data_IF_518969417408
#
_entry.id   IF_518969417408
#
_cell.length_a   1.000
_cell.length_b   1.000
_cell.length_c   1.000
_cell.angle_alpha   90.00
_cell.angle_beta   90.00
_cell.angle_gamma   90.00
#
_symmetry.space_group_name_H-M   'P 1'
#
loop_
_entity.id
_entity.type
_entity.pdbx_description
1 polymer ?
#
# COMPACT_ATOMS: atom_id res chain seq x y z
N UNK A 1 -12.04 -32.26 -5.31
CA UNK A 1 -12.24 -31.06 -4.60
C UNK A 1 -10.56 -30.38 -4.82
N UNK A 2 -11.49 -29.03 -5.83
CA UNK A 2 -10.17 -28.48 -5.75
C UNK A 2 -9.77 -27.14 -4.37
N UNK A 3 -8.55 -27.02 -4.27
CA UNK A 3 -8.16 -26.38 -3.29
C UNK A 3 -8.48 -24.60 -3.45
N UNK A 4 -8.68 -24.22 -2.39
CA UNK A 4 -8.86 -22.44 -2.62
C UNK A 4 -8.12 -21.64 -3.37
N UNK A 5 -6.65 -22.15 -3.54
CA UNK A 5 -5.76 -21.70 -4.07
C UNK A 5 -5.55 -21.77 -5.31
N UNK A 6 -6.12 -22.89 -5.70
CA UNK A 6 -6.34 -23.46 -7.38
C UNK A 6 -7.47 -22.81 -7.80
N UNK A 7 -8.00 -22.39 -7.68
CA UNK A 7 -9.59 -21.93 -7.94
C UNK A 7 -9.00 -20.12 -7.82
N UNK A 8 -8.48 -19.81 -6.69
CA UNK A 8 -7.74 -17.93 -6.81
C UNK A 8 -7.01 -18.11 -7.93
N UNK A 9 -5.95 -19.12 -8.23
CA UNK A 9 -4.98 -18.78 -8.97
C UNK A 9 -5.53 -18.73 -10.57
N UNK A 10 -6.67 -19.81 -11.27
CA UNK A 10 -7.47 -19.71 -12.17
C UNK A 10 -7.95 -18.25 -12.34
N UNK A 11 -8.74 -18.31 -11.16
CA UNK A 11 -9.46 -16.69 -11.32
C UNK A 11 -8.67 -15.31 -12.14
N UNK A 12 -7.22 -15.45 -11.73
CA UNK A 12 -6.51 -14.64 -12.06
C UNK A 12 -5.87 -14.70 -13.63
N UNK A 13 -5.56 -15.75 -13.83
CA UNK A 13 -5.14 -15.91 -15.06
C UNK A 13 -6.13 -15.39 -16.20
N UNK A 14 -7.70 -15.38 -15.74
CA UNK A 14 -9.03 -15.41 -16.87
C UNK A 14 -9.10 -13.78 -16.15
N UNK A 15 -8.81 -13.17 -15.70
CA UNK A 15 -9.06 -11.60 -15.66
C UNK A 15 -8.06 -10.81 -16.13
N UNK A 16 -6.85 -11.43 -16.93
CA UNK A 16 -5.97 -10.99 -17.38
C UNK A 16 -6.28 -11.28 -19.13
N UNK A 17 -6.75 -12.10 -19.70
CA UNK A 17 -6.59 -12.64 -20.82
C UNK A 17 -7.33 -11.92 -21.82
N UNK A 18 -8.00 -10.82 -21.65
CA UNK A 18 -8.53 -9.84 -22.65
C UNK A 18 -9.86 -10.08 -22.66
N UNK A 19 -10.75 -8.76 -23.07
CA UNK A 19 -12.30 -8.26 -22.54
C UNK A 19 -12.97 -9.01 -23.88
N UNK A 20 -13.57 -9.91 -23.68
CA UNK A 20 -15.11 -9.71 -24.42
C UNK A 20 -16.20 -9.63 -23.17
N UNK A 21 -17.36 -9.14 -23.99
CA UNK A 21 -18.45 -8.14 -23.47
C UNK A 21 -19.56 -9.49 -23.51
N UNK A 22 -19.76 -10.32 -21.46
CA UNK A 22 -20.56 -10.66 -21.36
C UNK A 22 -21.91 -10.16 -21.36
N UNK A 23 -22.79 -10.63 -22.20
CA UNK A 23 -24.15 -10.12 -22.45
C UNK A 23 -25.04 -11.02 -21.43
N UNK A 24 -25.94 -9.99 -20.82
CA UNK A 24 -27.41 -10.58 -19.85
C UNK A 24 -27.97 -11.71 -20.19
N UNK A 25 -28.38 -11.80 -21.39
CA UNK A 25 -29.13 -13.39 -21.72
C UNK A 25 -28.42 -14.25 -21.77
N UNK A 26 -27.02 -14.24 -21.69
CA UNK A 26 -25.94 -15.16 -21.43
C UNK A 26 -25.39 -15.78 -20.65
N UNK A 27 -25.87 -14.52 -19.38
CA UNK A 27 -25.17 -15.12 -18.31
C UNK A 27 -26.86 -15.58 -17.34
N UNK A 28 -27.83 -15.43 -17.70
CA UNK A 28 -29.67 -16.00 -17.02
C UNK A 28 -29.40 -17.50 -17.88
N UNK A 29 -28.99 -17.89 -19.03
CA UNK A 29 -28.72 -19.43 -19.77
C UNK A 29 -28.27 -20.24 -18.71
N UNK A 30 -26.99 -19.92 -18.40
CA UNK A 30 -25.82 -20.35 -17.92
C UNK A 30 -26.29 -20.85 -16.16
N UNK A 31 -27.30 -19.47 -15.46
CA UNK A 31 -27.46 -19.67 -14.33
C UNK A 31 -28.84 -20.75 -14.10
N UNK A 32 -29.69 -20.79 -14.83
CA UNK A 32 -30.59 -21.98 -15.17
C UNK A 32 -30.22 -23.23 -15.08
N UNK A 33 -28.63 -23.35 -16.02
CA UNK A 33 -28.30 -24.89 -16.05
C UNK A 33 -27.31 -25.38 -14.78
N UNK A 34 -27.48 -24.06 -13.86
CA UNK A 34 -26.78 -24.48 -12.77
C UNK A 34 -27.32 -25.52 -11.39
N UNK A 35 -28.61 -25.49 -11.57
CA UNK A 35 -29.48 -26.79 -10.66
C UNK A 35 -29.13 -28.00 -11.00
N UNK A 36 -28.65 -28.16 -12.69
CA UNK A 36 -28.54 -29.35 -13.48
C UNK A 36 -27.42 -30.14 -13.08
N UNK A 37 -26.52 -30.06 -12.54
CA UNK A 37 -25.40 -30.41 -11.54
C UNK A 37 -24.10 -31.43 -12.87
N UNK A 38 -24.22 -31.11 -13.61
CA UNK A 38 -23.23 -31.05 -14.41
C UNK A 38 -22.33 -29.96 -15.73
N UNK A 39 -21.50 -29.58 -16.03
CA UNK A 39 -20.47 -28.57 -16.17
C UNK A 39 -19.54 -29.00 -17.31
N UNK A 40 -19.05 -28.70 -18.31
CA UNK A 40 -17.96 -28.95 -19.46
C UNK A 40 -17.25 -28.15 -19.00
N UNK A 41 -16.08 -28.56 -19.02
CA UNK A 41 -14.65 -27.44 -18.91
C UNK A 41 -14.90 -26.11 -19.27
N UNK A 42 -15.54 -25.86 -20.63
CA UNK A 42 -15.65 -24.74 -20.73
C UNK A 42 -16.97 -23.74 -20.10
N UNK A 43 -17.44 -24.25 -19.34
CA UNK A 43 -18.73 -23.61 -18.70
C UNK A 43 -18.67 -23.93 -17.39
N UNK A 44 -17.54 -24.41 -17.10
CA UNK A 44 -16.58 -23.79 -15.40
C UNK A 44 -16.07 -22.58 -15.98
N UNK A 45 -15.12 -22.87 -16.93
CA UNK A 45 -14.25 -21.56 -17.15
C UNK A 45 -15.35 -20.16 -16.95
N UNK A 46 -16.13 -20.37 -17.66
CA UNK A 46 -17.28 -19.11 -17.81
C UNK A 46 -18.12 -18.90 -16.39
N UNK A 47 -18.35 -20.06 -15.78
CA UNK A 47 -19.15 -19.77 -14.85
C UNK A 47 -17.95 -18.94 -13.73
N UNK A 48 -16.37 -19.57 -13.41
CA UNK A 48 -15.72 -18.71 -12.92
C UNK A 48 -15.10 -17.39 -13.17
N UNK A 49 -15.92 -17.10 -14.99
CA UNK A 49 -15.42 -15.26 -15.44
C UNK A 49 -16.93 -14.81 -14.91
N UNK A 50 -17.97 -15.15 -14.51
CA UNK A 50 -19.01 -14.57 -13.84
C UNK A 50 -19.23 -14.46 -12.32
N UNK A 51 -18.51 -15.60 -11.40
CA UNK A 51 -18.21 -15.10 -10.45
C UNK A 51 -17.09 -13.97 -9.83
N UNK A 52 -16.11 -14.07 -10.52
CA UNK A 52 -15.33 -12.81 -10.82
C UNK A 52 -16.24 -11.61 -10.79
N UNK A 53 -17.22 -11.44 -11.80
CA UNK A 53 -18.15 -10.79 -12.03
C UNK A 53 -19.47 -10.25 -10.42
N UNK A 54 -19.08 -11.35 -9.25
CA UNK A 54 -19.90 -10.94 -7.92
C UNK A 54 -19.60 -9.25 -7.85
N UNK A 55 -18.62 -8.37 -8.09
CA UNK A 55 -17.91 -7.13 -8.25
C UNK A 55 -19.39 -6.16 -8.70
N UNK A 56 -20.03 -7.11 -9.41
CA UNK A 56 -20.90 -5.67 -10.36
C UNK A 56 -22.26 -6.04 -10.29
N UNK A 57 -22.74 -7.20 -9.10
CA UNK A 57 -24.62 -7.51 -8.94
C UNK A 57 -24.68 -6.04 -7.78
N UNK A 58 -25.47 -4.60 -7.77
CA UNK A 58 -25.59 -3.87 -6.73
C UNK A 58 -27.68 -4.66 -6.75
N UNK A 59 -27.86 -5.03 -5.56
CA UNK A 59 -29.20 -5.60 -5.41
C UNK A 59 -30.11 -4.28 -4.77
N UNK A 60 -31.17 -3.84 -6.30
CA UNK A 60 -32.42 -3.32 -5.84
C UNK A 60 -33.41 -3.59 -6.11
N UNK A 61 -34.24 -4.25 -5.56
CA UNK A 61 -36.07 -4.22 -5.56
C UNK A 61 -36.08 -6.07 -6.15
N UNK A 62 -34.80 -6.86 -5.13
CA UNK A 62 -34.80 -8.24 -5.82
C UNK A 62 -34.32 -8.44 -6.62
N UNK A 63 -33.91 -8.14 -7.90
CA UNK A 63 -33.80 -8.23 -8.75
C UNK A 63 -31.88 -7.80 -9.02
N UNK A 64 -31.23 -8.44 -9.77
CA UNK A 64 -29.53 -8.33 -9.66
C UNK A 64 -29.75 -7.70 -11.29
N UNK A 65 -29.32 -6.33 -10.99
CA UNK A 65 -28.91 -5.58 -12.27
C UNK A 65 -27.57 -5.18 -12.24
N UNK A 66 -26.99 -5.64 -13.59
CA UNK A 66 -25.30 -5.03 -13.92
C UNK A 66 -25.82 -3.44 -13.96
N UNK A 67 -25.48 -3.33 -12.65
CA UNK A 67 -25.10 -1.50 -12.26
C UNK A 67 -23.73 -1.15 -11.94
N UNK A 68 -22.69 -0.85 -12.90
CA UNK A 68 -21.84 0.69 -12.64
C UNK A 68 -21.04 0.55 -13.61
N UNK A 69 -21.37 1.39 -14.50
CA UNK A 69 -19.65 1.95 -15.72
C UNK A 69 -18.75 2.12 -14.50
N UNK A 70 -18.09 1.24 -13.58
CA UNK A 70 -16.50 1.70 -13.18
C UNK A 70 -16.19 2.68 -13.68
N UNK A 71 -16.18 4.23 -12.97
CA UNK A 71 -15.40 5.01 -13.57
C UNK A 71 -14.08 4.99 -14.15
N UNK A 72 -13.94 4.84 -14.98
CA UNK A 72 -12.27 4.54 -16.19
C UNK A 72 -11.11 5.24 -14.70
N UNK A 73 -10.36 4.55 -14.15
CA UNK A 73 -9.54 4.46 -12.88
C UNK A 73 -8.86 5.86 -13.38
N UNK A 74 -8.59 6.60 -12.59
CA UNK A 74 -7.56 8.01 -12.59
C UNK A 74 -6.72 8.65 -11.83
N UNK A 75 -5.49 8.31 -12.56
CA UNK A 75 -4.74 7.87 -11.38
C UNK A 75 -4.69 9.59 -9.97
N UNK A 76 -4.01 9.28 -9.40
CA UNK A 76 -3.33 10.46 -8.36
C UNK A 76 -2.92 10.97 -8.91
N UNK A 77 -3.16 12.75 -8.78
CA UNK A 77 -2.66 13.99 -9.38
C UNK A 77 -2.14 14.79 -8.13
N UNK A 78 -0.66 14.43 -7.83
CA UNK A 78 0.56 15.64 -6.98
C UNK A 78 0.79 16.39 -8.14
N UNK A 79 0.61 17.95 -7.28
CA UNK A 79 1.10 18.97 -7.83
C UNK A 79 2.68 18.80 -8.04
N UNK A 80 3.31 19.50 -8.73
CA UNK A 80 4.46 19.33 -9.03
C UNK A 80 5.46 19.74 -7.99
N UNK A 81 4.92 20.76 -7.40
CA UNK A 81 5.70 21.62 -6.39
C UNK A 81 5.71 20.83 -4.96
N UNK A 82 4.88 19.89 -4.87
CA UNK A 82 4.65 19.45 -3.40
C UNK A 82 5.46 17.80 -3.78
N UNK A 83 5.34 17.61 -5.16
CA UNK A 83 6.13 16.24 -5.55
C UNK A 83 8.08 16.61 -5.41
N UNK A 84 8.69 18.04 -5.47
CA UNK A 84 9.76 18.72 -5.42
C UNK A 84 9.91 18.92 -3.99
N UNK A 85 9.32 19.12 -3.04
CA UNK A 85 9.62 19.36 -1.90
C UNK A 85 9.23 17.83 -1.01
N UNK A 86 8.57 17.00 -1.09
CA UNK A 86 8.72 16.08 -0.85
C UNK A 86 10.01 15.08 -0.92
N UNK A 87 10.48 14.81 -2.29
CA UNK A 87 11.86 14.45 -2.38
C UNK A 87 12.92 15.42 -2.24
N UNK A 88 13.57 16.55 -2.19
CA UNK A 88 14.11 17.79 -1.79
C UNK A 88 14.17 17.45 -0.22
N UNK A 89 13.00 16.82 0.48
CA UNK A 89 12.94 17.00 2.50
C UNK A 89 13.88 15.47 2.25
N UNK A 90 13.29 14.65 1.55
CA UNK A 90 13.80 13.08 1.66
C UNK A 90 15.11 13.14 1.84
N UNK A 91 15.76 13.50 0.30
CA UNK A 91 16.77 14.08 -0.12
C UNK A 91 18.07 14.28 1.25
N UNK A 92 17.42 15.79 1.76
CA UNK A 92 17.54 16.42 2.71
C UNK A 92 17.94 15.65 4.00
N UNK A 93 16.95 15.05 4.61
CA UNK A 93 16.86 13.96 5.35
C UNK A 93 17.88 13.03 5.49
N UNK A 94 18.14 12.75 4.62
CA UNK A 94 18.86 11.16 4.37
C UNK A 94 20.42 11.69 4.53
N UNK A 95 20.64 12.86 4.00
CA UNK A 95 22.38 13.62 4.27
C UNK A 95 22.78 14.05 5.10
N UNK A 96 21.85 14.45 6.32
CA UNK A 96 21.64 15.54 7.24
C UNK A 96 21.92 14.11 8.00
N UNK A 97 20.92 13.06 8.48
CA UNK A 97 21.44 11.81 9.26
C UNK A 97 22.36 11.05 8.93
N UNK A 98 22.93 10.73 7.59
CA UNK A 98 24.42 9.87 6.86
C UNK A 98 25.69 10.78 7.77
N UNK A 99 24.93 12.32 7.61
CA UNK A 99 26.34 13.05 8.24
C UNK A 99 26.38 12.86 9.90
N UNK A 100 24.75 12.94 10.71
CA UNK A 100 25.46 12.55 11.90
C UNK A 100 25.72 11.22 12.30
N UNK A 101 25.49 10.31 11.23
CA UNK A 101 25.64 8.89 11.72
C UNK A 101 27.49 8.94 11.37
N UNK A 102 27.77 9.43 10.94
CA UNK A 102 29.57 9.46 10.67
C UNK A 102 30.18 10.44 11.33
N UNK A 103 29.39 10.97 12.30
CA UNK A 103 30.04 11.87 13.14
C UNK A 103 30.04 11.35 14.47
N UNK A 104 28.96 10.76 14.55
CA UNK A 104 28.43 9.85 16.05
C UNK A 104 27.55 10.48 16.81
N UNK A 105 26.88 11.37 16.37
CA UNK A 105 26.09 12.69 17.06
C UNK A 105 25.03 12.52 16.22
N UNK A 106 23.48 12.76 16.49
CA UNK A 106 22.41 13.22 15.52
C UNK A 106 21.69 14.02 16.23
N UNK A 107 21.49 15.56 16.14
CA UNK A 107 20.82 16.82 16.11
C UNK A 107 19.79 16.29 16.06
N UNK A 108 17.99 16.46 16.96
CA UNK A 108 16.76 16.88 16.20
C UNK A 108 16.71 18.35 16.78
N UNK A 109 16.28 19.53 15.93
CA UNK A 109 15.61 20.32 16.69
C UNK A 109 13.98 20.18 16.87
N UNK A 110 13.91 21.07 18.39
CA UNK A 110 12.48 20.91 18.64
C UNK A 110 11.86 22.16 18.51
N UNK A 111 11.07 22.22 17.49
CA UNK A 111 9.99 23.73 17.39
C UNK A 111 9.76 24.50 18.58
N UNK A 112 9.80 24.15 19.66
CA UNK A 112 9.54 24.67 21.27
C UNK A 112 10.54 24.57 22.47
N UNK A 113 11.52 23.82 22.24
CA UNK A 113 12.60 23.30 22.56
C UNK A 113 14.37 23.18 21.94
N UNK A 114 14.96 23.37 23.64
CA UNK A 114 16.47 23.25 22.46
C UNK A 114 16.74 22.01 21.69
N UNK A 115 15.87 21.16 21.52
CA UNK A 115 16.31 19.35 20.27
C UNK A 115 16.17 18.87 21.47
N UNK A 116 16.46 17.87 20.60
CA UNK A 116 17.16 16.34 21.55
C UNK A 116 18.47 15.81 20.87
N UNK A 117 19.77 15.61 21.14
CA UNK A 117 20.70 15.38 20.46
C UNK A 117 20.99 13.85 21.32
N UNK A 118 20.95 13.05 20.02
CA UNK A 118 21.60 11.72 19.85
C UNK A 118 22.77 11.10 20.17
N UNK A 119 23.68 10.64 21.13
CA UNK A 119 25.15 10.43 20.97
C UNK A 119 24.98 8.79 21.22
N UNK A 120 26.14 7.97 20.99
CA UNK A 120 26.53 6.70 21.22
C UNK A 120 25.47 5.85 20.36
N UNK A 121 25.21 4.71 21.17
CA UNK A 121 24.23 3.92 20.59
C UNK A 121 22.99 4.05 19.50
N UNK A 122 21.76 5.01 20.05
CA UNK A 122 20.59 5.56 20.09
C UNK A 122 20.63 6.40 18.23
N UNK A 123 21.83 6.63 18.08
CA UNK A 123 22.14 7.47 17.02
C UNK A 123 22.10 6.25 15.51
N UNK A 124 22.24 5.29 15.45
CA UNK A 124 21.57 3.69 14.59
C UNK A 124 20.38 4.07 14.59
N UNK A 125 19.35 3.80 15.40
CA UNK A 125 18.08 3.52 15.69
C UNK A 125 17.49 5.20 15.06
N UNK A 126 17.89 6.14 15.32
CA UNK A 126 17.93 7.59 14.79
C UNK A 126 17.84 7.68 13.32
N UNK A 127 19.39 7.44 12.87
CA UNK A 127 19.46 7.17 11.62
C UNK A 127 18.15 6.09 11.18
N UNK A 128 17.76 5.07 11.31
CA UNK A 128 16.84 4.37 10.63
C UNK A 128 15.69 4.72 10.70
N UNK A 129 15.48 5.41 11.56
CA UNK A 129 13.91 6.35 11.84
C UNK A 129 13.62 7.20 10.49
N UNK A 130 14.62 8.29 10.43
CA UNK A 130 15.16 9.47 9.72
C UNK A 130 14.91 8.82 8.26
N UNK A 131 15.66 7.56 7.61
CA UNK A 131 16.08 6.60 6.55
C UNK A 131 14.08 5.96 5.94
N UNK A 132 13.92 5.75 7.06
CA UNK A 132 12.04 5.00 7.02
C UNK A 132 11.48 5.94 6.48
N UNK A 133 11.39 7.31 7.38
CA UNK A 133 10.92 8.72 7.14
C UNK A 133 11.00 9.33 5.66
N UNK A 134 12.14 9.17 5.11
CA UNK A 134 12.78 9.77 3.99
C UNK A 134 12.05 8.58 2.52
N UNK A 135 11.91 7.71 3.06
CA UNK A 135 10.80 6.62 2.01
C UNK A 135 9.94 6.43 2.32
N UNK A 136 9.01 7.14 3.33
CA UNK A 136 7.92 7.11 3.00
C UNK A 136 7.62 7.96 2.33
N UNK A 137 8.50 9.51 2.62
CA UNK A 137 8.14 10.53 1.05
C UNK A 137 8.51 10.33 -0.11
N UNK A 138 9.76 9.35 -0.24
CA UNK A 138 9.71 9.01 -1.83
C UNK A 138 8.79 7.81 -2.41
N UNK A 139 7.98 7.09 -1.51
CA UNK A 139 6.99 6.29 -1.79
C UNK A 139 5.34 7.19 -2.52
N UNK A 140 5.50 8.12 -1.99
CA UNK A 140 3.95 8.76 -2.03
C UNK A 140 4.51 9.63 -3.58
N UNK A 141 5.91 10.21 -3.76
CA UNK A 141 6.28 10.81 -5.10
C UNK A 141 6.41 9.64 -6.06
N UNK A 142 6.62 8.48 -5.68
CA UNK A 142 6.91 7.07 -6.72
C UNK A 142 5.13 6.60 -7.27
N UNK A 143 4.60 6.75 -6.17
CA UNK A 143 2.88 6.62 -6.34
C UNK A 143 2.52 7.37 -7.74
N UNK A 144 2.68 8.73 -7.38
CA UNK A 144 2.50 9.43 -8.75
C UNK A 144 2.92 9.28 -10.33
N UNK A 145 3.70 9.10 -10.47
CA UNK A 145 4.63 8.50 -11.68
C UNK A 145 3.86 6.93 -11.90
N UNK A 146 3.62 5.86 -11.17
CA UNK A 146 3.02 4.93 -11.53
C UNK A 146 1.42 5.11 -12.30
N UNK A 147 1.24 5.02 -13.02
CA UNK A 147 -0.29 4.96 -13.85
C UNK A 147 -1.53 3.84 -13.78
N UNK A 148 -0.41 2.32 -12.93
CA UNK A 148 -1.28 1.20 -12.40
C UNK A 148 -2.19 1.56 -11.22
N UNK A 149 -3.49 0.74 -11.37
CA UNK A 149 -4.31 0.60 -10.27
C UNK A 149 -3.74 -0.31 -9.46
N UNK A 150 -2.60 0.00 -8.43
CA UNK A 150 -2.16 -0.25 -7.24
C UNK A 150 -1.68 0.92 -5.85
N UNK A 151 -2.57 2.04 -6.03
CA UNK A 151 -2.55 2.96 -5.16
C UNK A 151 -2.49 2.28 -3.81
N UNK A 152 -3.77 1.63 -3.59
CA UNK A 152 -3.63 0.90 -2.14
C UNK A 152 -2.40 0.23 -1.68
N UNK A 153 -1.64 -0.46 -2.69
CA UNK A 153 -0.08 -0.89 -2.14
C UNK A 153 0.57 0.10 -1.70
N UNK A 154 0.52 1.65 -2.52
CA UNK A 154 1.29 2.50 -2.13
C UNK A 154 1.27 3.25 -0.74
N UNK A 155 -0.20 3.43 -0.34
CA UNK A 155 -1.01 3.64 0.41
C UNK A 155 -0.70 2.74 1.81
N UNK A 156 -0.28 1.55 1.73
CA UNK A 156 -0.18 0.83 3.09
C UNK A 156 1.57 0.76 3.33
N UNK A 157 2.49 1.06 2.13
CA UNK A 157 3.55 1.30 2.03
C UNK A 157 4.16 2.17 2.59
N UNK A 158 3.65 3.78 2.27
CA UNK A 158 3.69 4.92 3.36
C UNK A 158 3.49 4.60 4.91
N UNK A 159 1.95 4.43 5.02
CA UNK A 159 1.99 4.16 6.18
C UNK A 159 2.24 2.62 7.06
N UNK A 160 2.91 1.93 6.75
CA UNK A 160 4.12 1.39 7.78
C UNK A 160 5.56 1.66 7.38
N UNK A 161 5.82 2.45 6.79
CA UNK A 161 7.24 3.54 6.95
C UNK A 161 6.90 4.28 7.70
N UNK A 162 5.85 5.31 8.01
CA UNK A 162 5.87 5.83 8.66
C UNK A 162 5.50 5.60 10.31
N UNK A 163 4.68 4.33 10.61
CA UNK A 163 4.64 3.97 11.70
C UNK A 163 6.27 3.07 12.47
N UNK A 164 6.73 2.84 10.97
CA UNK A 164 8.27 2.36 11.72
C UNK A 164 9.32 3.62 11.95
N UNK A 165 8.83 4.69 11.45
CA UNK A 165 9.87 5.96 11.68
C UNK A 165 9.34 6.40 12.76
N UNK A 166 8.32 6.58 13.43
CA UNK A 166 7.63 6.97 14.84
C UNK A 166 8.11 6.19 15.58
N UNK A 167 7.81 4.52 15.61
CA UNK A 167 8.15 3.86 16.66
C UNK A 167 9.86 3.71 17.09
N UNK A 168 10.80 3.54 15.75
CA UNK A 168 11.82 3.45 15.82
C UNK A 168 12.67 5.01 16.51
N UNK A 169 11.78 6.00 16.76
CA UNK A 169 12.30 7.75 17.07
C UNK A 169 11.78 7.25 18.52
N UNK A 170 10.51 6.49 18.88
CA UNK A 170 10.35 6.26 20.53
C UNK A 170 11.14 5.83 21.34
N UNK A 171 11.01 4.56 20.12
CA UNK A 171 12.34 3.67 20.83
C UNK A 171 14.05 4.26 20.95
N UNK A 172 14.50 5.31 20.05
CA UNK A 172 15.47 6.10 20.47
C UNK A 172 15.41 6.57 21.38
N UNK A 173 14.54 7.82 21.77
CA UNK A 173 14.28 8.68 22.79
C UNK A 173 13.71 7.67 24.15
N UNK A 174 13.22 6.26 24.41
CA UNK A 174 13.41 6.16 25.36
C UNK A 174 14.80 5.45 25.79
N UNK A 175 15.38 4.53 24.73
CA UNK A 175 16.98 4.27 25.16
C UNK A 175 17.52 5.22 25.40
N UNK A 176 17.68 6.42 25.21
CA UNK A 176 18.68 7.75 25.19
C UNK A 176 18.61 8.03 27.15
N UNK A 177 17.35 8.39 26.89
CA UNK A 177 16.49 8.11 28.78
C UNK A 177 17.08 7.64 29.26
N UNK A 178 17.57 6.11 28.78
CA UNK A 178 17.28 4.91 30.15
C UNK A 178 18.83 4.85 30.12
N UNK A 179 20.15 5.21 29.14
CA UNK A 179 21.18 5.20 29.15
C UNK A 179 21.53 6.64 30.43
N UNK A 180 21.03 7.79 29.86
CA UNK A 180 21.11 8.61 30.90
C UNK A 180 20.86 8.55 32.24
N UNK A 181 19.83 8.41 32.64
CA UNK A 181 19.66 7.56 34.18
C UNK A 181 20.53 6.58 34.51
N UNK A 182 21.12 5.64 34.25
CA UNK A 182 22.06 5.07 34.39
C UNK A 182 23.20 5.70 34.97
N UNK A 183 23.99 6.51 33.76
CA UNK A 183 24.81 7.12 34.21
C UNK A 183 24.89 8.30 35.58
N UNK A 184 23.63 8.74 35.41
CA UNK A 184 23.27 9.67 36.90
C UNK A 184 23.34 8.72 38.22
N UNK A 185 23.01 7.48 38.24
CA UNK A 185 23.33 6.71 39.61
C UNK A 185 24.30 6.30 39.78
#
# INVERSE_FOLDING_TARGET
>A
MFSKLHFYWQQRKVLYSGKEDITPALGQKLFAKLNTGYYSADEEALILRLLIKKSFLNKRHGQYEFSKKVPAYVANEIPRQMRNLWAGLATLIIIYASHGLINGEIYIPGKRSDGITFSGAPVVVVFAACFCLALALLVTVIDHYDKRDNEYLYNIAEKLLWAMSCGLFTWACVWDWAQKSILLN
#
